data_IF_939602057015
#
_entry.id   IF_939602057015
#
_cell.length_a   1.000
_cell.length_b   1.000
_cell.length_c   1.000
_cell.angle_alpha   90.00
_cell.angle_beta   90.00
_cell.angle_gamma   90.00
#
_symmetry.space_group_name_H-M   'P 1'
#
loop_
_entity.id
_entity.type
_entity.pdbx_description
1 polymer ?
#
# COMPACT_ATOMS: atom_id res chain seq x y z
N UNK A 1 13.29 8.65 6.63
CA UNK A 1 14.90 8.34 6.44
C UNK A 1 15.21 7.79 5.14
N UNK A 2 16.40 7.91 4.42
CA UNK A 2 17.09 7.32 3.63
C UNK A 2 16.54 5.70 3.31
N UNK A 3 16.63 4.92 4.23
CA UNK A 3 16.29 3.89 4.82
C UNK A 3 14.93 3.29 4.43
N UNK A 4 13.79 4.13 4.31
CA UNK A 4 12.62 3.94 4.18
C UNK A 4 12.18 4.28 2.98
N UNK A 5 12.96 5.06 2.47
CA UNK A 5 12.61 5.45 0.75
C UNK A 5 13.20 4.26 -0.04
N UNK A 6 14.47 3.59 0.68
CA UNK A 6 15.00 2.61 -0.34
C UNK A 6 13.88 1.75 -0.18
N UNK A 7 13.92 1.02 1.21
CA UNK A 7 13.16 -0.06 1.31
C UNK A 7 11.32 0.12 0.62
N UNK A 8 10.98 1.30 0.57
CA UNK A 8 9.55 2.26 -0.27
C UNK A 8 9.60 1.94 -1.61
N UNK A 9 10.73 2.03 -2.61
CA UNK A 9 11.13 2.37 -3.50
C UNK A 9 11.44 1.08 -4.18
N UNK A 10 12.12 -0.19 -3.14
CA UNK A 10 12.14 -1.59 -3.62
C UNK A 10 10.92 -2.44 -3.81
N UNK A 11 10.21 -2.17 -2.27
CA UNK A 11 8.72 -2.66 -2.53
C UNK A 11 7.61 -1.91 -3.70
N UNK A 12 8.01 -0.87 -4.32
CA UNK A 12 7.32 -0.77 -5.50
C UNK A 12 7.51 -0.89 -6.53
N UNK A 13 9.04 -1.21 -6.92
CA UNK A 13 9.56 -1.88 -7.97
C UNK A 13 8.95 -3.42 -8.21
N UNK A 14 8.95 -4.14 -6.91
CA UNK A 14 8.42 -5.48 -6.64
C UNK A 14 7.02 -5.47 -6.92
N UNK A 15 6.14 -4.23 -6.45
CA UNK A 15 4.93 -4.57 -6.87
C UNK A 15 4.32 -4.20 -8.45
N UNK A 16 5.16 -2.93 -9.32
CA UNK A 16 5.03 -2.76 -10.61
C UNK A 16 5.54 -4.16 -11.29
N UNK A 17 6.72 -4.97 -10.82
CA UNK A 17 6.89 -5.70 -11.83
C UNK A 17 5.92 -7.34 -11.44
N UNK A 18 5.75 -7.63 -10.45
CA UNK A 18 4.57 -8.31 -10.15
C UNK A 18 3.14 -8.11 -10.78
N UNK A 19 2.88 -7.12 -10.85
CA UNK A 19 1.68 -6.41 -11.49
C UNK A 19 2.05 -6.74 -12.68
N UNK A 20 2.99 -6.53 -13.71
CA UNK A 20 3.30 -7.05 -15.05
C UNK A 20 3.17 -8.56 -15.33
N UNK A 21 4.14 -9.21 -14.02
CA UNK A 21 3.81 -10.38 -13.93
C UNK A 21 2.30 -11.45 -13.59
N UNK A 22 1.38 -11.00 -12.96
CA UNK A 22 -0.22 -10.48 -12.35
C UNK A 22 -1.11 -10.78 -13.92
N UNK A 23 -0.45 -10.38 -15.07
CA UNK A 23 -1.38 -10.56 -16.71
C UNK A 23 -1.18 -11.69 -16.38
N UNK A 24 -0.43 -12.41 -15.95
CA UNK A 24 -0.83 -14.08 -16.74
C UNK A 24 -1.19 -15.31 -15.16
N UNK A 25 -1.05 -14.71 -13.53
CA UNK A 25 -1.30 -15.74 -12.10
C UNK A 25 -2.05 -15.09 -11.14
N UNK A 26 -3.19 -15.27 -10.70
CA UNK A 26 -3.85 -15.11 -10.23
C UNK A 26 -3.72 -15.10 -8.69
N UNK A 27 -2.49 -15.18 -7.86
CA UNK A 27 -1.63 -15.55 -6.49
C UNK A 27 -2.91 -14.94 -5.58
N UNK A 28 -3.35 -15.41 -4.32
CA UNK A 28 -3.46 -15.00 -3.12
C UNK A 28 -3.02 -14.62 -2.13
N UNK A 29 -2.88 -12.94 -1.98
CA UNK A 29 -1.82 -12.97 -0.95
C UNK A 29 -1.55 -13.73 0.23
N UNK A 30 -1.01 -14.15 0.95
CA UNK A 30 -0.43 -14.86 2.13
C UNK A 30 -0.72 -13.91 3.01
N UNK A 31 -2.00 -13.58 3.87
CA UNK A 31 -1.98 -12.65 5.20
C UNK A 31 -1.77 -13.47 6.47
N UNK A 32 -0.91 -13.08 7.54
CA UNK A 32 -0.73 -12.75 8.72
C UNK A 32 -1.49 -12.69 9.29
N UNK A 33 -2.51 -13.74 10.06
CA UNK A 33 -3.80 -13.01 10.55
C UNK A 33 -3.90 -13.43 11.82
N UNK A 34 -3.75 -12.93 13.14
CA UNK A 34 -3.98 -12.88 14.92
C UNK A 34 -5.12 -13.95 14.46
N UNK A 35 -4.91 -15.35 15.31
CA UNK A 35 -5.89 -16.48 15.65
C UNK A 35 -6.79 -15.73 16.57
N UNK A 36 -6.95 -14.47 17.10
CA UNK A 36 -7.68 -13.84 18.31
C UNK A 36 -9.01 -13.33 17.61
N UNK A 37 -8.73 -13.07 16.15
CA UNK A 37 -9.96 -12.19 15.88
C UNK A 37 -11.33 -13.12 15.37
N UNK A 38 -12.13 -12.63 15.39
CA UNK A 38 -13.09 -13.66 15.01
C UNK A 38 -13.54 -13.98 13.31
N UNK A 39 -14.53 -14.67 12.77
CA UNK A 39 -14.44 -15.39 11.59
C UNK A 39 -15.02 -13.91 10.24
N UNK A 40 -15.87 -13.36 11.11
CA UNK A 40 -16.05 -12.49 10.30
C UNK A 40 -14.82 -11.34 10.17
N UNK A 41 -13.98 -10.80 11.40
CA UNK A 41 -13.45 -9.78 11.27
C UNK A 41 -12.62 -9.99 10.18
N UNK A 42 -11.90 -11.46 10.60
CA UNK A 42 -11.18 -11.95 9.42
C UNK A 42 -11.32 -11.94 7.63
N UNK A 43 -12.39 -12.12 7.76
CA UNK A 43 -13.28 -12.13 6.34
C UNK A 43 -13.46 -10.96 5.92
N UNK A 44 -13.93 -9.80 7.15
CA UNK A 44 -13.87 -8.41 6.53
C UNK A 44 -12.41 -7.79 6.31
N UNK A 45 -11.80 -8.37 7.20
CA UNK A 45 -9.77 -7.54 6.64
C UNK A 45 -9.05 -8.34 5.15
N UNK A 46 -9.74 -9.41 5.18
CA UNK A 46 -9.65 -10.27 3.98
C UNK A 46 -9.78 -9.63 2.62
N UNK A 47 -10.70 -9.03 2.49
CA UNK A 47 -12.20 -8.06 1.53
C UNK A 47 -11.20 -6.96 1.84
N UNK A 48 -11.32 -5.94 2.37
CA UNK A 48 -10.71 -5.08 2.98
C UNK A 48 -9.25 -4.91 1.97
N UNK A 49 -8.37 -6.10 2.61
CA UNK A 49 -7.07 -5.76 2.23
C UNK A 49 -7.06 -6.35 0.09
N UNK A 50 -7.95 -7.34 -0.28
CA UNK A 50 -7.95 -7.51 -1.72
C UNK A 50 -8.30 -6.07 -1.73
N UNK A 51 -8.97 -5.40 -1.33
CA UNK A 51 -9.57 -4.52 -2.29
C UNK A 51 -8.25 -3.55 -2.37
N UNK A 52 -8.00 -2.84 -1.09
CA UNK A 52 -6.84 -1.94 -0.80
C UNK A 52 -5.78 -2.42 -2.00
N UNK A 53 -5.31 -4.17 -2.08
CA UNK A 53 -4.35 -4.28 -2.90
C UNK A 53 -4.70 -3.95 -4.43
N UNK A 54 -5.57 -3.35 -4.90
CA UNK A 54 -6.20 -2.99 -6.33
C UNK A 54 -5.98 -1.72 -6.77
N UNK A 55 -5.58 -1.09 -5.63
CA UNK A 55 -5.69 0.36 -5.24
C UNK A 55 -4.23 0.47 -6.22
N UNK A 56 -4.03 1.65 -7.31
CA UNK A 56 -3.01 2.03 -7.98
C UNK A 56 -1.96 2.67 -7.11
N UNK A 57 -0.68 2.03 -7.45
CA UNK A 57 0.13 1.89 -6.21
C UNK A 57 0.44 3.35 -5.16
N UNK A 58 1.11 4.44 -5.69
CA UNK A 58 0.47 5.96 -5.49
C UNK A 58 -0.79 6.14 -4.43
N UNK A 59 -1.60 5.55 -4.32
CA UNK A 59 -2.64 5.42 -3.72
C UNK A 59 -2.31 4.41 -2.70
N UNK A 60 -2.24 4.01 -2.19
CA UNK A 60 -2.14 2.56 -1.67
C UNK A 60 -0.87 3.33 -0.99
N UNK A 61 0.55 3.42 -1.54
CA UNK A 61 1.65 4.15 -0.48
C UNK A 61 1.04 5.09 0.06
N UNK A 62 0.70 6.10 -0.01
CA UNK A 62 0.06 7.16 1.00
C UNK A 62 -0.88 6.82 1.72
N UNK A 63 -1.69 6.16 1.87
CA UNK A 63 -2.77 5.91 2.58
C UNK A 63 -2.11 5.21 3.85
N UNK A 64 -0.93 3.98 3.17
CA UNK A 64 0.36 3.83 3.99
C UNK A 64 0.95 3.81 5.20
N UNK A 65 1.45 5.29 4.20
CA UNK A 65 2.45 5.90 5.07
C UNK A 65 1.56 7.07 6.68
N UNK A 66 0.57 7.57 5.59
CA UNK A 66 -0.11 8.41 6.49
C UNK A 66 -0.93 7.93 7.70
N UNK A 67 -1.94 7.22 7.18
CA UNK A 67 -2.65 6.10 8.30
C UNK A 67 -1.86 4.96 9.24
N UNK A 68 -1.06 4.40 8.45
CA UNK A 68 -0.37 3.03 9.22
C UNK A 68 0.79 3.61 9.80
N UNK A 69 1.65 4.34 9.44
CA UNK A 69 3.14 5.05 9.80
C UNK A 69 2.78 6.17 10.23
N UNK A 70 2.26 7.29 10.24
CA UNK A 70 1.66 8.33 10.69
C UNK A 70 2.42 9.59 9.96
N UNK A 71 3.32 9.73 9.05
CA UNK A 71 4.32 9.99 8.22
C UNK A 71 3.20 11.59 7.52
N UNK A 72 3.78 12.45 8.11
CA UNK A 72 3.08 13.97 7.32
C UNK A 72 3.34 14.09 5.61
N UNK A 73 2.32 15.05 5.02
CA UNK A 73 2.07 15.05 3.82
C UNK A 73 3.40 15.07 2.92
N UNK A 74 4.08 16.08 3.98
CA UNK A 74 5.89 16.76 2.91
C UNK A 74 6.43 15.18 3.67
N UNK A 75 7.01 14.80 4.07
CA UNK A 75 7.29 13.43 4.69
C UNK A 75 7.38 12.77 3.62
N UNK A 76 5.95 12.05 2.93
CA UNK A 76 5.62 11.60 2.11
C UNK A 76 5.69 11.97 0.76
N UNK A 77 5.73 13.20 0.60
CA UNK A 77 5.77 13.93 -0.76
C UNK A 77 7.40 13.26 -1.43
N UNK A 78 8.30 13.95 0.09
CA UNK A 78 10.00 13.61 -0.11
C UNK A 78 10.43 12.08 -0.39
N UNK A 79 9.35 10.96 0.13
CA UNK A 79 9.74 9.97 -0.27
C UNK A 79 9.36 9.21 -1.40
N UNK A 80 7.72 9.69 -1.77
CA UNK A 80 7.62 9.19 -3.14
C UNK A 80 7.82 9.93 -4.61
N UNK A 81 9.05 11.08 -4.04
CA UNK A 81 9.05 12.14 -4.95
C UNK A 81 8.40 13.17 -5.75
N UNK A 82 7.63 13.54 -4.84
CA UNK A 82 6.34 14.01 -5.87
C UNK A 82 5.46 14.95 -5.03
N UNK A 83 4.54 15.80 -5.28
CA UNK A 83 4.26 17.04 -4.94
C UNK A 83 3.29 17.01 -3.78
N UNK A 84 2.95 17.62 -2.55
CA UNK A 84 2.25 17.40 -1.76
C UNK A 84 0.46 17.45 -1.98
N UNK A 85 0.40 18.20 -3.29
CA UNK A 85 -1.06 18.39 -3.93
C UNK A 85 -1.43 16.71 -4.29
N UNK A 86 0.12 16.56 -5.34
CA UNK A 86 -0.23 14.77 -5.71
C UNK A 86 -0.54 13.90 -4.92
N UNK A 87 0.22 14.05 -3.36
CA UNK A 87 0.04 13.03 -2.15
C UNK A 87 -1.74 13.43 -1.67
N UNK A 88 -2.13 14.26 -1.66
CA UNK A 88 -3.79 15.12 -1.05
C UNK A 88 -4.88 14.23 -2.20
N UNK A 89 -4.36 14.34 -3.37
CA UNK A 89 -5.14 13.38 -4.30
C UNK A 89 -5.12 11.95 -4.55
N UNK A 90 -3.60 11.62 -3.91
CA UNK A 90 -3.83 9.93 -3.94
C UNK A 90 -4.27 9.49 -2.76
N UNK A 91 -4.35 10.31 -1.61
CA UNK A 91 -5.27 10.21 -0.37
C UNK A 91 -6.63 10.38 -0.49
N UNK A 92 -7.08 11.01 -1.34
CA UNK A 92 -8.55 10.87 -1.30
C UNK A 92 -9.50 10.09 -2.48
N UNK A 93 -8.01 9.61 -3.03
CA UNK A 93 -8.96 8.30 -4.31
C UNK A 93 -8.49 6.94 -3.82
N UNK A 94 -7.62 7.04 -2.37
CA UNK A 94 -7.26 5.25 -2.02
C UNK A 94 -7.95 5.24 -1.08
#
# INVERSE_FOLDING_TARGET
GWLLRIAHNTALDFLRRRAREKTFYEEEPDMIADPANSIAERQAAVAGLHSFMRLPVAQRSSVIMMDVLGYSLREISTMLDTSVPAVKAALHRG
#
